data_IF_118795426878
#
_entry.id   IF_118795426878
#
_cell.length_a   1.000
_cell.length_b   1.000
_cell.length_c   1.000
_cell.angle_alpha   90.00
_cell.angle_beta   90.00
_cell.angle_gamma   90.00
#
_symmetry.space_group_name_H-M   'P 1'
#
loop_
_entity.id
_entity.type
_entity.pdbx_description
1 polymer ?
#
# COMPACT_ATOMS: atom_id res chain seq x y z
N UNK A 1 6.58 11.74 -17.92
CA UNK A 1 7.10 10.49 -18.48
C UNK A 1 5.91 10.50 -20.03
N UNK A 2 4.52 11.49 -19.75
CA UNK A 2 3.64 11.21 -20.92
C UNK A 2 3.83 11.82 -22.22
N UNK A 3 4.65 13.08 -22.10
CA UNK A 3 5.01 13.66 -23.61
C UNK A 3 6.27 13.38 -24.30
N UNK A 4 7.44 12.47 -23.52
CA UNK A 4 8.04 11.84 -24.07
C UNK A 4 7.56 10.25 -24.76
N UNK A 5 6.69 9.40 -24.02
CA UNK A 5 6.03 8.61 -24.73
C UNK A 5 4.59 8.82 -25.59
N UNK A 6 4.44 9.73 -25.76
CA UNK A 6 3.89 10.13 -26.98
C UNK A 6 4.66 11.06 -28.00
N UNK A 7 5.69 11.34 -27.90
CA UNK A 7 6.72 11.65 -28.93
C UNK A 7 7.55 10.47 -29.30
N UNK A 8 7.73 9.38 -28.50
CA UNK A 8 8.26 7.94 -29.12
C UNK A 8 7.45 7.48 -29.62
N UNK A 9 5.85 7.98 -30.33
CA UNK A 9 4.54 7.37 -30.73
C UNK A 9 4.18 6.47 -30.41
N UNK A 10 4.63 6.12 -28.59
CA UNK A 10 3.28 5.50 -27.65
C UNK A 10 1.25 6.36 -27.86
N UNK A 11 0.92 5.14 -28.57
CA UNK A 11 -0.46 5.38 -28.44
C UNK A 11 -1.18 5.37 -27.72
N UNK A 12 -1.03 4.89 -26.20
CA UNK A 12 -1.62 4.70 -24.91
C UNK A 12 -1.18 4.38 -23.92
N UNK A 13 -1.20 4.58 -22.77
CA UNK A 13 -0.48 4.19 -21.53
C UNK A 13 -1.70 3.87 -20.36
N UNK A 14 -0.67 3.10 -19.70
CA UNK A 14 -1.26 2.50 -18.46
C UNK A 14 -0.85 3.02 -17.34
N UNK A 15 -1.27 3.84 -16.21
CA UNK A 15 -0.64 4.27 -14.82
C UNK A 15 -0.92 3.28 -13.81
N UNK A 16 -0.16 2.87 -13.32
CA UNK A 16 -0.08 2.01 -11.59
C UNK A 16 0.31 2.94 -10.86
N UNK A 17 -0.73 3.31 -9.37
CA UNK A 17 -0.38 4.30 -8.53
C UNK A 17 0.22 3.06 -7.72
N UNK A 18 1.45 2.52 -7.59
CA UNK A 18 2.19 1.37 -6.94
C UNK A 18 2.44 1.61 -5.44
N UNK A 19 2.39 2.91 -5.14
CA UNK A 19 3.04 3.23 -4.18
C UNK A 19 1.40 3.97 -2.92
N UNK A 20 0.51 3.48 -3.57
CA UNK A 20 -0.62 4.33 -2.13
C UNK A 20 -1.54 2.60 -2.44
N UNK A 21 -2.28 2.29 -1.35
CA UNK A 21 -3.05 1.23 -0.96
C UNK A 21 -4.48 1.43 -1.29
N UNK A 22 -4.85 2.67 -0.94
CA UNK A 22 -6.04 3.05 -1.23
C UNK A 22 -6.54 4.47 -2.23
N UNK A 23 -7.42 4.54 -2.71
CA UNK A 23 -7.51 5.91 -3.44
C UNK A 23 -8.00 7.29 -2.19
N UNK A 24 -7.14 7.64 -2.87
CA UNK A 24 -7.48 8.96 -1.89
C UNK A 24 -7.84 10.76 -2.28
N UNK A 25 -7.79 11.25 -1.79
CA UNK A 25 -7.87 12.70 -2.71
C UNK A 25 -6.77 13.07 -3.64
N UNK A 26 -5.23 12.94 -2.99
CA UNK A 26 -4.54 13.33 -3.94
C UNK A 26 -4.09 12.09 -5.27
N UNK A 27 -4.19 10.74 -4.82
CA UNK A 27 -4.22 10.04 -5.70
C UNK A 27 -4.93 10.03 -7.14
N UNK A 28 -6.53 10.12 -6.54
CA UNK A 28 -7.67 10.42 -8.02
C UNK A 28 -7.74 11.93 -8.60
N UNK A 29 -7.24 12.94 -7.83
CA UNK A 29 -7.04 14.30 -8.53
C UNK A 29 -5.62 14.40 -9.45
N UNK A 30 -4.56 14.20 -8.80
CA UNK A 30 -3.54 13.92 -9.88
C UNK A 30 -3.70 12.87 -10.76
N UNK A 31 -4.53 11.87 -10.74
CA UNK A 31 -4.01 10.52 -11.87
C UNK A 31 -5.21 10.88 -12.57
N UNK A 32 -6.10 11.05 -12.22
CA UNK A 32 -7.70 10.87 -12.73
C UNK A 32 -7.83 11.81 -13.48
N UNK A 33 -7.63 13.35 -12.74
CA UNK A 33 -7.30 14.71 -13.44
C UNK A 33 -6.44 15.27 -14.02
N UNK A 34 -5.33 15.81 -13.55
CA UNK A 34 -4.00 15.95 -13.92
C UNK A 34 -3.44 15.28 -15.50
N UNK A 35 -3.08 13.97 -14.66
CA UNK A 35 -2.22 12.94 -15.71
C UNK A 35 -3.12 12.87 -16.89
N UNK A 36 -4.40 12.63 -16.45
CA UNK A 36 -5.79 12.55 -17.57
C UNK A 36 -5.74 13.57 -18.82
N UNK A 37 -5.86 14.44 -17.96
CA UNK A 37 -5.83 16.09 -19.20
C UNK A 37 -4.59 15.92 -19.70
N UNK A 38 -3.57 15.92 -19.20
CA UNK A 38 -2.35 16.09 -19.92
C UNK A 38 -2.47 14.93 -21.15
N UNK A 39 -2.56 13.26 -20.69
CA UNK A 39 -2.24 12.65 -21.76
C UNK A 39 -3.62 12.72 -22.86
N UNK A 40 -4.76 12.97 -22.59
CA UNK A 40 -5.57 13.64 -23.92
C UNK A 40 -5.10 14.56 -24.47
N UNK A 41 -4.30 16.02 -23.96
CA UNK A 41 -3.63 16.94 -24.74
C UNK A 41 -2.85 16.63 -25.72
N UNK A 42 -1.97 15.17 -25.38
CA UNK A 42 -1.08 14.43 -26.32
C UNK A 42 -1.47 13.67 -27.01
N UNK A 43 -2.95 12.97 -27.28
CA UNK A 43 -3.60 12.59 -27.91
C UNK A 43 -3.41 11.14 -27.50
N UNK A 44 -2.89 10.62 -26.32
CA UNK A 44 -2.50 9.22 -25.62
C UNK A 44 -3.87 8.76 -25.33
N UNK A 45 -4.41 7.58 -25.35
CA UNK A 45 -5.47 6.83 -24.69
C UNK A 45 -4.67 6.54 -23.31
N UNK A 46 -5.63 6.94 -21.86
CA UNK A 46 -5.20 6.51 -20.81
C UNK A 46 -5.92 5.83 -19.85
N UNK A 47 -5.10 5.12 -19.28
CA UNK A 47 -6.35 4.06 -17.99
C UNK A 47 -5.53 4.31 -17.02
N UNK A 48 -6.24 4.06 -15.65
CA UNK A 48 -5.56 4.43 -14.19
C UNK A 48 -5.94 2.46 -13.72
N UNK A 49 -4.80 2.07 -13.47
CA UNK A 49 -5.13 0.78 -12.76
C UNK A 49 -6.00 0.92 -11.52
N UNK A 50 -6.53 0.52 -10.82
CA UNK A 50 -7.13 0.68 -9.15
C UNK A 50 -5.87 0.16 -8.21
N UNK A 51 -6.01 0.84 -7.21
CA UNK A 51 -5.18 0.73 -6.27
C UNK A 51 -6.00 -0.35 -5.57
N UNK A 52 -4.76 -1.30 -4.75
CA UNK A 52 -5.49 -2.68 -4.07
C UNK A 52 -6.65 -2.67 -3.30
N UNK A 53 -6.80 -1.20 -2.40
CA UNK A 53 -8.15 -1.65 -1.68
C UNK A 53 -8.05 -2.64 -0.83
N UNK A 54 -9.81 -3.22 -0.60
CA UNK A 54 -10.00 -3.87 0.01
C UNK A 54 -9.88 -5.31 -0.73
N UNK A 55 -8.87 -5.59 -1.27
CA UNK A 55 -8.78 -6.98 -2.14
C UNK A 55 -8.28 -8.38 -1.66
N UNK A 56 -9.05 -9.55 -1.23
CA UNK A 56 -8.97 -10.69 -0.29
C UNK A 56 -7.00 -11.45 -0.38
N UNK A 57 -6.91 -10.93 -1.49
CA UNK A 57 -5.66 -11.58 -1.77
C UNK A 57 -4.35 -10.80 -1.02
N UNK A 58 -4.65 -9.11 -0.95
CA UNK A 58 -3.99 -8.40 -0.59
C UNK A 58 -4.16 -8.33 1.23
N UNK A 59 -5.07 -8.32 2.01
CA UNK A 59 -5.94 -8.46 3.24
C UNK A 59 -4.83 -10.25 3.74
N UNK A 60 -4.69 -11.27 2.96
CA UNK A 60 -4.44 -12.40 3.26
C UNK A 60 -3.09 -12.26 3.45
N UNK A 61 -2.42 -11.62 2.25
CA UNK A 61 -0.99 -11.41 2.27
C UNK A 61 -0.25 -10.58 3.35
N UNK A 62 -1.61 -9.44 3.92
CA UNK A 62 -1.14 -8.61 5.54
C UNK A 62 -1.46 -9.67 6.20
N UNK A 63 -2.28 -10.75 6.76
CA UNK A 63 -2.77 -11.42 7.64
C UNK A 63 -1.24 -12.38 7.69
N UNK A 64 -0.55 -12.85 6.71
CA UNK A 64 0.18 -13.61 6.82
C UNK A 64 1.16 -13.17 7.13
N UNK A 65 1.79 -11.84 6.67
CA UNK A 65 2.61 -11.01 7.05
C UNK A 65 3.03 -10.89 8.86
N UNK A 66 1.63 -10.61 8.83
CA UNK A 66 1.55 -10.13 10.59
C UNK A 66 1.41 -11.50 11.72
N UNK A 67 1.26 -12.82 11.07
CA UNK A 67 1.61 -14.20 11.92
C UNK A 67 2.55 -14.86 11.21
N UNK A 68 3.23 -14.52 10.57
CA UNK A 68 4.56 -15.34 10.24
C UNK A 68 5.93 -13.97 10.08
N UNK A 69 6.05 -13.13 10.81
CA UNK A 69 7.00 -11.92 10.81
C UNK A 69 8.33 -12.74 10.43
N UNK A 70 8.66 -12.60 8.98
CA UNK A 70 10.17 -12.50 8.80
C UNK A 70 11.33 -11.81 9.57
N UNK A 71 12.31 -12.01 10.10
CA UNK A 71 13.05 -11.11 10.44
C UNK A 71 13.83 -10.47 10.06
N UNK A 72 13.12 -9.01 10.30
CA UNK A 72 14.01 -7.86 9.46
C UNK A 72 12.78 -6.87 8.26
N UNK A 73 11.94 -7.83 8.18
CA UNK A 73 10.54 -6.46 7.44
C UNK A 73 10.21 -5.46 8.44
N UNK A 74 10.02 -4.53 7.54
CA UNK A 74 9.03 -3.37 7.93
C UNK A 74 7.86 -3.36 8.77
N UNK A 75 7.31 -3.47 9.91
CA UNK A 75 7.07 -4.42 10.92
C UNK A 75 7.79 -5.20 11.05
N UNK A 76 8.73 -4.88 11.72
CA UNK A 76 9.46 -6.01 12.71
C UNK A 76 9.74 -6.11 13.71
N UNK A 77 8.47 -6.36 14.37
CA UNK A 77 8.13 -6.41 16.04
C UNK A 77 8.75 -8.32 15.71
N UNK A 78 10.04 -8.71 15.97
CA UNK A 78 9.97 -9.54 16.73
C UNK A 78 10.05 -9.05 18.38
N UNK A 79 8.84 -9.78 18.75
CA UNK A 79 8.71 -9.26 19.86
C UNK A 79 8.58 -7.68 19.53
N UNK A 80 6.66 -6.59 20.61
CA UNK A 80 7.01 -5.75 21.06
C UNK A 80 7.73 -5.14 22.05
N UNK A 81 8.60 -4.55 22.35
CA UNK A 81 9.07 -4.19 22.91
C UNK A 81 8.39 -4.19 24.53
N UNK A 82 8.44 -4.68 25.30
CA UNK A 82 7.61 -4.29 26.95
C UNK A 82 6.47 -3.02 27.35
N UNK A 83 7.36 -1.96 26.33
CA UNK A 83 6.35 -1.16 26.74
C UNK A 83 5.80 -0.38 25.42
N UNK A 84 5.41 -0.82 23.96
CA UNK A 84 5.27 -0.46 22.80
C UNK A 84 3.37 -0.30 23.08
N UNK A 85 2.57 -0.95 23.67
CA UNK A 85 1.32 -0.61 24.29
C UNK A 85 1.50 0.78 24.99
N UNK A 86 1.81 1.73 25.24
CA UNK A 86 2.01 2.35 26.26
C UNK A 86 0.25 2.69 26.63
N UNK A 87 -0.67 2.36 26.14
CA UNK A 87 -2.11 1.89 27.04
C UNK A 87 -2.26 0.68 26.76
N UNK A 88 -1.69 0.20 28.01
CA UNK A 88 -1.68 -1.45 28.19
C UNK A 88 -3.56 -1.07 28.64
N UNK A 89 -4.49 -1.80 28.32
CA UNK A 89 -5.74 -1.31 28.84
C UNK A 89 -6.00 -1.99 30.03
N UNK A 90 -6.86 -0.44 30.59
CA UNK A 90 -7.04 -0.60 32.39
C UNK A 90 -7.69 -1.99 32.02
N UNK A 91 -7.16 -2.33 33.54
CA UNK A 91 -7.94 -3.78 34.04
C UNK A 91 -7.79 -5.42 33.25
N UNK A 92 -6.27 -5.13 32.24
CA UNK A 92 -5.60 -6.61 31.97
C UNK A 92 -5.03 -7.10 32.29
N UNK A 93 -4.92 -8.33 32.50
CA UNK A 93 -3.82 -9.15 33.10
C UNK A 93 -2.68 -8.94 31.53
N UNK A 94 -1.47 -8.48 32.72
CA UNK A 94 0.38 -9.12 32.53
C UNK A 94 0.10 -10.13 31.47
N UNK A 95 -0.11 -10.61 30.21
CA UNK A 95 -0.01 -11.70 29.89
C UNK A 95 1.91 -11.67 29.91
N UNK A 96 2.53 -13.34 30.28
CA UNK A 96 3.81 -13.69 30.32
C UNK A 96 4.34 -13.34 28.82
N UNK A 97 4.97 -12.87 28.41
CA UNK A 97 5.64 -12.35 27.23
C UNK A 97 6.73 -14.45 26.84
N UNK A 98 6.13 -15.12 26.74
CA UNK A 98 6.32 -16.55 26.19
C UNK A 98 5.50 -17.61 26.67
N UNK A 99 5.19 -18.20 25.54
CA UNK A 99 5.31 -19.46 24.96
C UNK A 99 6.18 -20.22 25.56
N UNK A 100 6.41 -20.40 26.95
CA UNK A 100 7.10 -21.50 27.07
C UNK A 100 6.65 -22.89 26.69
N UNK A 101 7.99 -22.90 25.87
CA UNK A 101 8.05 -24.06 24.35
C UNK A 101 8.21 -25.45 25.44
N UNK A 102 7.15 -26.34 25.87
CA UNK A 102 7.55 -27.98 25.63
C UNK A 102 7.05 -28.33 24.66
#
# INVERSE_FOLDING_TARGET
>A
RLAELAADGVSSVVTVPYGFVNDHMEVVYDLDTEARATASGLGLGYVRAATVGVHPAFIGMLADALTDPQPGSVGGLATCHATCCLLGRPGAPALPTACAAD
#
